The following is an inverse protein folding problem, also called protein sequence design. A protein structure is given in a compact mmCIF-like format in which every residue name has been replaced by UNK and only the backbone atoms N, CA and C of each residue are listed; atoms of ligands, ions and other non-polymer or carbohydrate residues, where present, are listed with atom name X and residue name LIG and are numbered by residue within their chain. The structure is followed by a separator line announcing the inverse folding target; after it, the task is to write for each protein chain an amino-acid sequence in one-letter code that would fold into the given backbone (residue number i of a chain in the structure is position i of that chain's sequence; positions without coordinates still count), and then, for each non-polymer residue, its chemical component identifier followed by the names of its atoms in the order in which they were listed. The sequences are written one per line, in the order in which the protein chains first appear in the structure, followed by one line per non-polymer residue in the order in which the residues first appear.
data_IF_421424920855
#
_entry.id   IF_421424920855
#
_cell.length_a   1.000
_cell.length_b   1.000
_cell.length_c   1.000
_cell.angle_alpha   90.00
_cell.angle_beta   90.00
_cell.angle_gamma   90.00
#
_symmetry.space_group_name_H-M   'P 1'
#
loop_
_entity.id
_entity.type
_entity.pdbx_description
1 polymer ?
#
# COMPACT_ATOMS: atom_id res chain seq x y z
N UNK A 1 -4.39 -11.54 27.90
CA UNK A 1 -5.03 -10.68 26.25
C UNK A 1 -5.88 -11.37 25.61
N UNK A 2 -6.80 -10.79 25.76
CA UNK A 2 -8.71 -11.25 25.30
C UNK A 2 -8.69 -11.01 23.67
N UNK A 3 -8.45 -11.73 22.71
CA UNK A 3 -8.96 -11.62 21.41
C UNK A 3 -10.35 -10.91 21.18
N UNK A 4 -10.94 -9.79 20.61
CA UNK A 4 -12.53 -9.74 20.46
C UNK A 4 -12.20 -9.78 19.03
N UNK A 5 -12.46 -10.45 17.95
CA UNK A 5 -12.89 -10.25 16.74
C UNK A 5 -14.18 -9.86 16.07
N UNK A 6 -14.83 -8.91 15.53
CA UNK A 6 -15.97 -8.92 14.56
C UNK A 6 -15.97 -9.06 13.21
N UNK A 7 -16.61 -9.97 12.61
CA UNK A 7 -16.90 -10.22 11.18
C UNK A 7 -18.01 -8.97 10.73
N UNK A 8 -17.31 -8.02 9.70
CA UNK A 8 -18.19 -8.16 8.87
C UNK A 8 -19.44 -8.53 8.33
N UNK A 9 -20.30 -8.55 8.28
CA UNK A 9 -21.17 -9.58 7.56
C UNK A 9 -21.67 -9.10 6.14
N UNK A 10 -20.79 -8.29 5.57
CA UNK A 10 -20.84 -8.52 4.37
C UNK A 10 -19.62 -8.16 3.97
N UNK A 11 -19.66 -9.17 2.21
CA UNK A 11 -18.39 -9.53 1.73
C UNK A 11 -17.75 -8.53 0.86
N UNK A 12 -16.99 -8.26 0.44
CA UNK A 12 -16.74 -7.08 -0.51
C UNK A 12 -16.88 -7.47 -2.03
N UNK A 13 -17.45 -6.40 -3.00
CA UNK A 13 -17.51 -7.16 -4.41
C UNK A 13 -16.55 -6.63 -5.14
N UNK A 14 -15.41 -7.78 -5.62
CA UNK A 14 -14.81 -7.71 -6.17
C UNK A 14 -14.76 -8.16 -7.59
N UNK A 15 -14.75 -7.23 -8.77
CA UNK A 15 -14.59 -7.71 -10.38
C UNK A 15 -13.27 -7.49 -10.72
N UNK A 16 -13.02 -8.51 -11.90
CA UNK A 16 -11.74 -7.72 -12.89
C UNK A 16 -12.51 -7.26 -13.95
N UNK A 17 -12.11 -6.20 -14.29
CA UNK A 17 -12.10 -5.20 -15.38
C UNK A 17 -12.37 -5.63 -16.71
N UNK A 18 -13.44 -6.22 -17.18
CA UNK A 18 -13.58 -6.58 -18.50
C UNK A 18 -13.41 -5.62 -19.41
N UNK A 19 -12.35 -5.77 -20.02
CA UNK A 19 -12.03 -4.94 -21.56
C UNK A 19 -12.57 -5.25 -22.79
N UNK A 20 -13.11 -4.95 -23.64
CA UNK A 20 -13.30 -5.63 -25.27
C UNK A 20 -11.80 -5.86 -26.05
N UNK A 21 -10.74 -5.11 -25.56
CA UNK A 21 -9.41 -5.07 -26.10
C UNK A 21 -8.86 -6.19 -25.11
N UNK A 22 -7.84 -6.60 -26.18
CA UNK A 22 -7.01 -8.31 -25.38
C UNK A 22 -5.79 -7.39 -24.47
N UNK A 23 -5.93 -8.17 -23.39
CA UNK A 23 -4.68 -7.43 -22.34
C UNK A 23 -3.61 -7.87 -23.23
N UNK A 24 -2.27 -7.19 -22.92
CA UNK A 24 -1.04 -7.48 -23.44
C UNK A 24 -0.64 -8.42 -22.79
N UNK A 25 0.58 -8.87 -23.08
CA UNK A 25 1.24 -10.13 -22.70
C UNK A 25 2.38 -9.31 -21.92
N UNK A 26 2.60 -8.16 -21.94
CA UNK A 26 3.88 -7.40 -20.76
C UNK A 26 3.21 -6.27 -20.59
N UNK A 27 4.30 -5.36 -19.87
CA UNK A 27 4.25 -3.85 -20.00
C UNK A 27 3.23 -3.84 -18.35
N UNK A 28 3.40 -2.08 -17.94
CA UNK A 28 2.72 -1.58 -16.57
C UNK A 28 1.49 -0.88 -16.43
N UNK A 29 1.15 -0.51 -17.72
CA UNK A 29 0.01 0.51 -18.34
C UNK A 29 -1.18 -0.13 -18.33
N UNK A 30 -1.97 0.35 -18.26
CA UNK A 30 -4.04 0.03 -18.55
C UNK A 30 -4.08 0.69 -19.82
N UNK A 31 -2.76 1.35 -20.64
CA UNK A 31 -3.52 2.01 -21.96
C UNK A 31 -4.61 1.19 -22.41
N UNK A 32 -4.78 -0.23 -22.70
CA UNK A 32 -5.63 -0.80 -23.39
C UNK A 32 -7.16 -0.76 -22.89
N UNK A 33 -7.20 -0.63 -21.78
CA UNK A 33 -8.45 -0.42 -21.15
C UNK A 33 -8.84 1.06 -20.51
N UNK A 34 -8.50 2.22 -21.19
CA UNK A 34 -7.94 3.68 -20.45
C UNK A 34 -10.15 3.90 -20.67
N UNK A 35 -10.44 3.82 -21.58
CA UNK A 35 -12.29 4.17 -21.93
C UNK A 35 -12.95 3.27 -21.24
N UNK A 36 -12.74 2.37 -20.51
CA UNK A 36 -13.30 1.38 -19.77
C UNK A 36 -12.98 1.57 -18.22
N UNK A 37 -11.43 2.02 -18.11
CA UNK A 37 -11.50 2.74 -16.88
C UNK A 37 -12.37 3.97 -16.39
N UNK A 38 -12.31 4.70 -17.36
CA UNK A 38 -12.85 6.35 -17.39
C UNK A 38 -14.41 6.02 -17.26
N UNK A 39 -14.84 4.83 -17.87
CA UNK A 39 -16.43 4.80 -18.08
C UNK A 39 -16.48 4.11 -16.46
N UNK A 40 -16.09 3.39 -16.24
CA UNK A 40 -16.63 3.30 -14.74
C UNK A 40 -16.64 4.23 -13.63
N UNK A 41 -15.22 4.98 -13.55
CA UNK A 41 -15.24 6.30 -12.67
C UNK A 41 -16.49 6.78 -13.14
N UNK A 42 -16.77 7.43 -14.36
CA UNK A 42 -18.31 8.03 -14.37
C UNK A 42 -19.86 7.37 -13.70
N UNK A 43 -19.41 5.88 -13.52
CA UNK A 43 -20.75 5.32 -12.91
C UNK A 43 -20.53 5.70 -10.83
N UNK A 44 -20.00 6.43 -10.35
CA UNK A 44 -19.13 6.48 -9.17
C UNK A 44 -19.12 8.09 -9.34
N UNK A 45 -20.03 9.10 -7.49
CA UNK A 45 -19.64 9.81 -7.19
C UNK A 45 -17.77 10.39 -7.14
N UNK A 46 -17.22 9.24 -5.96
CA UNK A 46 -15.99 9.24 -5.52
C UNK A 46 -15.46 7.84 -6.04
N UNK A 47 -13.75 7.48 -6.05
CA UNK A 47 -13.35 6.70 -7.11
C UNK A 47 -11.73 7.09 -6.17
N UNK A 48 -11.27 6.00 -5.98
CA UNK A 48 -9.62 5.76 -5.69
C UNK A 48 -9.21 4.95 -6.47
N UNK A 49 -7.87 5.48 -7.53
CA UNK A 49 -7.05 4.19 -8.43
C UNK A 49 -6.06 4.47 -7.61
N UNK A 50 -5.82 3.08 -7.45
CA UNK A 50 -4.43 2.47 -6.32
C UNK A 50 -3.86 2.30 -7.83
N UNK A 51 -2.56 2.75 -7.53
CA UNK A 51 -1.17 1.92 -8.73
C UNK A 51 -0.32 1.62 -8.00
N UNK A 52 0.55 1.05 -8.46
CA UNK A 52 2.15 0.40 -7.56
C UNK A 52 3.84 1.61 -7.51
N UNK A 53 3.30 2.09 -8.37
CA UNK A 53 4.56 3.08 -8.61
C UNK A 53 3.93 4.61 -9.05
N UNK A 54 5.09 5.56 -8.65
CA UNK A 54 4.41 7.10 -8.96
C UNK A 54 4.67 7.12 -10.02
N UNK A 55 5.36 6.56 -10.95
CA UNK A 55 5.37 6.66 -12.99
C UNK A 55 4.20 6.26 -13.07
N UNK A 56 3.73 5.08 -12.71
CA UNK A 56 2.36 4.53 -13.36
C UNK A 56 1.25 5.66 -12.29
N UNK A 57 0.93 6.31 -11.50
CA UNK A 57 0.41 7.42 -10.78
C UNK A 57 0.12 8.26 -11.93
N UNK A 58 1.68 9.06 -12.64
CA UNK A 58 1.22 10.06 -13.16
C UNK A 58 0.87 9.84 -14.30
N UNK A 59 1.75 8.66 -15.26
CA UNK A 59 1.25 8.25 -16.77
C UNK A 59 -0.30 7.97 -16.82
N UNK A 60 -0.93 7.15 -15.48
CA UNK A 60 -2.48 7.30 -15.66
C UNK A 60 -3.16 8.44 -15.47
N UNK A 61 -2.73 9.29 -14.65
CA UNK A 61 -2.98 10.32 -13.83
C UNK A 61 -3.09 11.34 -15.46
N UNK A 62 -2.06 11.68 -16.46
CA UNK A 62 -2.55 12.30 -17.39
C UNK A 62 -3.13 11.69 -18.55
N UNK A 63 -3.01 10.28 -18.80
CA UNK A 63 -4.28 9.69 -19.67
C UNK A 63 -5.16 9.92 -19.66
N UNK A 64 -5.70 9.87 -17.87
CA UNK A 64 -7.21 10.29 -17.90
C UNK A 64 -7.34 11.28 -18.17
N UNK A 65 -6.59 12.17 -17.79
CA UNK A 65 -6.75 13.84 -17.90
C UNK A 65 -7.22 14.33 -19.49
N UNK A 66 -6.36 13.66 -20.53
CA UNK A 66 -6.22 13.78 -21.96
C UNK A 66 -7.63 13.71 -22.26
N UNK A 67 -7.93 12.24 -21.91
CA UNK A 67 -9.77 11.84 -22.50
C UNK A 67 -10.79 12.59 -21.70
N UNK A 68 -10.87 13.21 -20.31
CA UNK A 68 -11.50 13.89 -19.70
C UNK A 68 -12.16 14.88 -20.67
N UNK A 69 -13.77 14.37 -20.81
CA UNK A 69 -14.77 15.31 -21.16
C UNK A 69 -14.93 16.31 -19.69
N UNK A 70 -14.55 17.31 -19.44
CA UNK A 70 -14.75 18.17 -18.39
C UNK A 70 -15.65 17.74 -17.56
N UNK A 71 -15.87 16.67 -17.32
CA UNK A 71 -17.32 16.51 -15.75
C UNK A 71 -16.94 15.56 -14.80
N UNK A 72 -14.70 15.23 -14.29
CA UNK A 72 -14.71 14.80 -13.15
C UNK A 72 -13.49 15.72 -13.17
N UNK A 73 -13.71 15.80 -11.85
CA UNK A 73 -12.19 16.10 -11.22
C UNK A 73 -10.88 15.50 -10.56
N UNK A 74 -9.98 15.14 -11.50
CA UNK A 74 -9.29 13.94 -10.98
C UNK A 74 -8.10 14.82 -10.44
N UNK A 75 -7.54 14.28 -9.60
CA UNK A 75 -6.28 14.66 -8.93
C UNK A 75 -5.72 13.50 -8.90
N UNK A 76 -4.13 13.74 -8.56
CA UNK A 76 -2.77 12.85 -8.45
C UNK A 76 -2.92 12.73 -6.73
N UNK A 77 -1.92 11.49 -6.03
CA UNK A 77 -1.61 11.90 -4.60
C UNK A 77 -0.30 10.48 -4.56
N UNK A 78 0.46 10.79 -3.92
CA UNK A 78 1.96 10.14 -4.24
C UNK A 78 2.54 10.70 -3.16
N UNK A 79 3.85 10.13 -2.11
CA UNK A 79 4.86 10.52 -1.59
C UNK A 79 5.59 11.51 -2.08
N UNK A 80 5.84 11.59 -3.51
CA UNK A 80 6.80 12.74 -3.74
C UNK A 80 6.19 13.89 -4.41
N UNK A 81 5.39 14.16 -4.11
CA UNK A 81 4.21 15.55 -4.31
C UNK A 81 5.05 16.32 -2.95
N UNK A 82 4.76 17.78 -3.02
CA UNK A 82 4.86 18.91 -2.39
C UNK A 82 4.12 18.36 -0.70
N UNK A 83 4.47 18.87 0.60
CA UNK A 83 3.68 18.48 1.57
C UNK A 83 2.41 19.10 1.65
N UNK A 84 2.35 20.67 1.39
CA UNK A 84 1.61 21.47 0.95
C UNK A 84 0.74 20.82 -0.17
N UNK A 85 1.01 20.55 -0.97
CA UNK A 85 0.02 19.87 -2.24
C UNK A 85 -0.40 18.72 -1.65
N UNK A 86 -0.27 18.01 -1.27
CA UNK A 86 -1.04 16.62 -0.78
C UNK A 86 -1.83 16.57 0.15
N UNK A 87 -1.56 18.04 1.45
CA UNK A 87 -2.61 18.55 1.88
C UNK A 87 -3.86 18.47 2.05
N UNK A 88 -3.47 19.97 0.31
CA UNK A 88 -4.59 20.52 -0.48
C UNK A 88 -5.41 19.25 -1.33
N UNK A 89 -4.86 18.17 -1.74
CA UNK A 89 -5.39 17.24 -2.53
C UNK A 89 -6.59 16.33 -1.65
N UNK A 90 -5.48 16.25 -0.15
CA UNK A 90 -6.43 15.28 1.01
C UNK A 90 -7.60 16.02 1.08
N UNK A 91 -7.76 17.12 1.68
CA UNK A 91 -8.67 18.79 1.71
C UNK A 91 -10.07 18.67 0.79
N UNK A 92 -9.36 18.82 -0.44
CA UNK A 92 -10.36 18.97 -1.49
C UNK A 92 -11.26 17.33 -1.55
N UNK A 93 -10.77 15.86 -1.24
CA UNK A 93 -11.33 14.33 -1.48
C UNK A 93 -12.09 14.61 -0.29
N UNK A 94 -12.14 15.12 1.09
CA UNK A 94 -12.61 15.21 1.86
C UNK A 94 -14.07 16.20 1.98
N UNK A 95 -13.67 16.97 0.58
CA UNK A 95 -15.05 18.05 1.14
C UNK A 95 -15.68 17.60 -0.20
N UNK A 96 -14.99 16.66 -0.96
CA UNK A 96 -15.95 16.17 -1.92
C UNK A 96 -15.88 16.87 -2.93
N UNK A 97 -14.78 17.71 -3.04
CA UNK A 97 -14.17 18.60 -4.40
C UNK A 97 -13.71 18.10 -5.52
N UNK A 98 -12.80 16.75 -5.02
CA UNK A 98 -12.31 15.66 -6.10
C UNK A 98 -12.60 14.55 -6.30
N UNK A 99 -13.73 13.98 -7.23
CA UNK A 99 -14.64 13.17 -7.72
C UNK A 99 -13.49 11.87 -7.91
N UNK A 100 -12.34 11.97 -8.65
CA UNK A 100 -11.36 10.52 -8.31
C UNK A 100 -9.96 11.06 -8.37
N UNK A 101 -9.25 10.08 -7.76
CA UNK A 101 -7.73 10.06 -7.27
C UNK A 101 -7.10 9.08 -7.61
N UNK A 102 -6.30 9.56 -8.26
CA UNK A 102 -4.87 8.23 -8.90
C UNK A 102 -3.76 8.46 -7.48
N UNK A 103 -3.68 7.02 -7.12
CA UNK A 103 -3.04 7.24 -5.74
C UNK A 103 -1.78 6.38 -5.95
N UNK A 104 -0.61 6.21 -5.15
CA UNK A 104 0.36 5.11 -4.72
C UNK A 104 -0.32 4.63 -3.19
N UNK A 105 0.48 3.99 -2.36
CA UNK A 105 0.25 3.54 -1.06
C UNK A 105 -0.19 4.89 -0.24
N UNK A 106 0.48 5.59 -0.43
CA UNK A 106 0.44 7.13 0.20
C UNK A 106 -1.58 7.41 0.59
N UNK A 107 -2.34 6.43 0.22
CA UNK A 107 -3.58 6.79 0.45
C UNK A 107 -4.16 5.06 1.27
N UNK A 108 -3.51 4.09 1.58
CA UNK A 108 -3.32 2.84 2.37
C UNK A 108 -3.82 3.40 3.47
N UNK A 109 -3.36 3.87 3.99
CA UNK A 109 -3.51 4.35 5.44
C UNK A 109 -3.77 5.61 6.25
N UNK A 110 -4.30 6.26 7.25
CA UNK A 110 -4.54 7.55 7.71
C UNK A 110 -5.46 8.26 7.72
N UNK A 111 -6.37 8.44 6.63
CA UNK A 111 -7.43 9.77 6.89
C UNK A 111 -8.87 8.86 6.65
N UNK A 112 -10.03 9.20 7.19
CA UNK A 112 -11.17 9.11 6.96
C UNK A 112 -11.82 9.87 5.42
N UNK A 113 -11.72 8.75 5.08
CA UNK A 113 -12.01 10.11 3.25
C UNK A 113 -13.42 10.17 2.66
N UNK A 114 -14.49 10.40 3.87
CA UNK A 114 -15.29 10.12 3.39
C UNK A 114 -16.19 9.26 2.80
N UNK A 115 -17.17 9.28 2.12
CA UNK A 115 -17.57 8.28 1.19
C UNK A 115 -16.88 7.97 -0.06
N UNK A 116 -16.22 7.61 -0.12
CA UNK A 116 -15.47 6.73 -1.47
C UNK A 116 -16.60 5.51 -1.94
N UNK A 117 -17.00 5.69 -3.21
CA UNK A 117 -18.00 4.60 -3.33
C UNK A 117 -17.17 3.68 -4.18
N UNK A 118 -15.93 4.02 -5.18
CA UNK A 118 -15.59 2.76 -6.02
C UNK A 118 -14.07 2.24 -5.76
N UNK A 119 -13.25 1.59 -5.18
CA UNK A 119 -11.52 1.49 -5.03
C UNK A 119 -10.99 0.97 -6.87
N UNK A 120 -10.43 1.06 -7.31
CA UNK A 120 -9.65 0.74 -8.29
C UNK A 120 -8.14 0.11 -8.08
N UNK A 121 -7.76 -1.10 -8.67
CA UNK A 121 -6.35 -1.28 -8.44
C UNK A 121 -6.12 -2.17 -9.73
N UNK A 122 -5.16 -0.79 -9.75
CA UNK A 122 -4.38 -0.93 -11.49
C UNK A 122 -3.13 -1.84 -11.40
N UNK A 123 -2.90 -2.82 -12.13
CA UNK A 123 -2.10 -3.78 -11.95
C UNK A 123 -2.04 -4.77 -10.77
N UNK A 124 -1.48 -5.83 -10.44
CA UNK A 124 -1.75 -6.55 -9.64
C UNK A 124 -1.50 -5.72 -8.41
N UNK A 125 -2.46 -6.65 -7.31
CA UNK A 125 -1.97 -5.85 -6.37
C UNK A 125 -0.56 -6.78 -5.30
N UNK A 126 -0.39 -5.73 -4.52
CA UNK A 126 1.29 -6.34 -3.64
C UNK A 126 1.40 -7.13 -2.21
N UNK A 127 -0.04 -7.88 -2.48
CA UNK A 127 -0.41 -8.92 -1.45
C UNK A 127 -2.07 -8.14 -1.28
N UNK A 128 -2.50 -9.72 -0.79
CA UNK A 128 -4.21 -9.61 -0.43
C UNK A 128 -4.35 -8.67 0.78
N UNK A 129 -3.54 -8.85 1.70
CA UNK A 129 -3.79 -7.93 2.99
C UNK A 129 -3.70 -6.65 2.79
N UNK A 130 -3.25 -5.69 1.73
CA UNK A 130 -3.02 -4.85 1.23
C UNK A 130 -4.03 -4.47 0.27
N UNK A 131 -4.64 -4.97 -0.53
CA UNK A 131 -5.56 -4.99 -1.26
C UNK A 131 -7.33 -4.91 -0.69
N UNK A 132 -7.13 -5.93 0.61
CA UNK A 132 -8.01 -5.53 1.83
C UNK A 132 -8.30 -4.34 2.40
N UNK A 133 -7.20 -4.04 3.00
CA UNK A 133 -6.75 -2.32 3.19
C UNK A 133 -7.29 -1.34 2.24
N UNK A 134 -6.94 -1.37 1.09
CA UNK A 134 -7.93 -0.66 -0.11
C UNK A 134 -9.15 -0.63 0.11
N UNK A 135 -9.55 -1.63 -0.45
CA UNK A 135 -10.91 -2.01 -0.37
C UNK A 135 -11.56 -1.36 0.59
N UNK A 136 -10.98 -1.96 1.61
CA UNK A 136 -11.73 -0.89 2.92
C UNK A 136 -11.79 0.26 2.92
N UNK A 137 -11.36 0.92 2.29
CA UNK A 137 -11.24 2.62 1.84
C UNK A 137 -12.80 2.90 0.85
N UNK A 138 -13.23 1.65 0.52
CA UNK A 138 -14.86 1.88 0.02
C UNK A 138 -15.58 1.65 0.56
N UNK A 139 -17.01 2.47 0.47
CA UNK A 139 -18.06 2.31 1.15
C UNK A 139 -18.08 2.17 2.84
N UNK A 140 -17.74 3.34 3.54
CA UNK A 140 -18.21 3.00 5.23
C UNK A 140 -19.32 2.90 6.13
N UNK A 141 -20.32 2.55 5.15
CA UNK A 141 -21.72 2.01 5.81
C UNK A 141 -21.53 0.86 5.99
N UNK A 142 -22.29 -0.05 7.35
CA UNK A 142 -22.32 -0.98 7.90
C UNK A 142 -22.87 -1.95 6.52
N UNK A 143 -24.10 -1.56 6.10
CA UNK A 143 -24.77 -2.61 5.46
C UNK A 143 -24.44 -2.69 3.84
N UNK A 144 -23.73 -2.10 3.33
CA UNK A 144 -23.31 -2.23 1.58
C UNK A 144 -21.90 -2.47 1.45
N UNK A 145 -21.79 -3.53 0.55
CA UNK A 145 -20.74 -4.15 0.32
C UNK A 145 -19.41 -3.17 -0.49
N UNK A 146 -18.58 -2.99 0.28
CA UNK A 146 -17.12 -2.44 -0.32
C UNK A 146 -17.05 -2.54 -1.89
N UNK A 147 -16.75 -1.97 -2.71
CA UNK A 147 -16.92 -2.01 -4.31
C UNK A 147 -15.44 -1.58 -5.04
N UNK A 148 -14.61 -2.91 -5.22
CA UNK A 148 -13.72 -2.77 -5.95
C UNK A 148 -13.47 -3.57 -7.43
N UNK A 149 -12.80 -2.63 -8.22
CA UNK A 149 -12.25 -3.14 -9.63
C UNK A 149 -10.91 -3.71 -9.78
N UNK A 150 -10.90 -4.75 -10.52
CA UNK A 150 -9.26 -5.35 -10.50
C UNK A 150 -8.61 -4.70 -11.96
N UNK A 151 -8.01 -3.51 -12.25
CA UNK A 151 -7.53 -3.81 -13.82
C UNK A 151 -5.86 -4.39 -13.83
N UNK A 152 -5.94 -5.68 -14.22
CA UNK A 152 -4.49 -5.84 -14.85
C UNK A 152 -3.61 -5.18 -15.85
N UNK A 153 -2.62 -5.32 -16.00
CA UNK A 153 -1.87 -4.35 -17.10
C UNK A 153 -1.18 -5.42 -18.17
N UNK A 154 -1.43 -6.56 -17.51
CA UNK A 154 -0.57 -7.85 -19.14
C UNK A 154 -1.06 -8.76 -17.99
N UNK A 155 -1.07 -10.06 -18.84
CA UNK A 155 -1.64 -11.53 -18.67
C UNK A 155 -1.04 -11.87 -17.68
N UNK A 156 0.33 -11.97 -17.01
CA UNK A 156 0.24 -12.52 -16.05
C UNK A 156 -0.23 -12.07 -14.30
N UNK A 157 -0.11 -10.45 -15.02
CA UNK A 157 -1.04 -9.32 -13.97
C UNK A 157 -2.48 -10.13 -13.82
N UNK A 158 -3.30 -10.46 -14.71
CA UNK A 158 -4.72 -11.17 -14.52
C UNK A 158 -4.70 -12.10 -14.05
N UNK A 159 -3.55 -12.97 -14.14
CA UNK A 159 -3.73 -14.24 -13.28
C UNK A 159 -3.34 -13.93 -11.80
N UNK A 160 -2.73 -13.24 -11.91
CA UNK A 160 -2.40 -12.48 -9.96
C UNK A 160 -3.87 -11.64 -9.47
N UNK A 161 -4.17 -11.19 -10.37
CA UNK A 161 -5.68 -10.64 -9.91
C UNK A 161 -6.85 -11.53 -9.61
N UNK A 162 -6.83 -12.93 -10.13
CA UNK A 162 -7.65 -13.88 -10.21
C UNK A 162 -7.23 -14.51 -8.47
N UNK A 163 -6.24 -14.64 -8.34
CA UNK A 163 -5.47 -15.37 -7.22
C UNK A 163 -5.84 -14.50 -5.66
N UNK A 164 -5.10 -13.01 -6.23
CA UNK A 164 -5.86 -12.08 -5.17
C UNK A 164 -7.69 -12.00 -4.66
N UNK A 165 -8.37 -12.45 -5.79
CA UNK A 165 -9.59 -11.91 -5.83
C UNK A 165 -10.19 -13.39 -5.17
N UNK A 166 -9.66 -14.73 -5.07
CA UNK A 166 -9.82 -15.89 -4.64
C UNK A 166 -9.76 -15.58 -3.58
N UNK A 167 -8.43 -15.63 -2.86
CA UNK A 167 -7.73 -15.48 -1.55
C UNK A 167 -8.87 -14.35 -0.42
N UNK A 168 -9.24 -13.42 -1.63
CA UNK A 168 -10.21 -12.20 -0.34
C UNK A 168 -11.59 -13.23 -0.81
N UNK A 169 -11.78 -13.67 -1.16
CA UNK A 169 -13.46 -14.52 -0.88
C UNK A 169 -13.25 -15.11 0.04
N UNK A 170 -11.95 -16.19 0.09
CA UNK A 170 -11.62 -17.59 0.94
C UNK A 170 -11.11 -16.53 2.28
N UNK A 171 -11.17 -15.21 2.46
CA UNK A 171 -10.59 -14.73 3.48
C UNK A 171 -8.94 -15.61 4.20
N UNK A 172 -8.62 -16.04 3.06
CA UNK A 172 -7.02 -16.17 3.14
C UNK A 172 -5.92 -15.05 3.04
N UNK A 173 -5.65 -14.28 3.89
CA UNK A 173 -4.42 -13.11 3.92
C UNK A 173 -2.92 -13.99 4.34
N UNK A 174 -1.92 -13.50 3.38
CA UNK A 174 -0.47 -14.09 3.63
C UNK A 174 -0.08 -13.95 5.45
N UNK A 175 0.07 -15.06 5.59
CA UNK A 175 0.84 -14.81 6.72
C UNK A 175 2.13 -14.31 6.67
N UNK A 176 1.87 -12.85 7.52
CA UNK A 176 3.59 -12.19 7.57
C UNK A 176 4.20 -13.46 8.11
N UNK A 177 5.45 -13.81 8.13
CA UNK A 177 5.87 -14.72 9.14
C UNK A 177 7.06 -13.43 10.13
N UNK A 178 6.95 -13.21 11.09
CA UNK A 178 7.46 -12.00 11.88
C UNK A 178 8.92 -12.83 11.87
N UNK A 179 9.55 -11.18 11.45
CA UNK A 179 10.93 -11.68 11.00
C UNK A 179 11.77 -11.27 12.74
N UNK A 180 12.15 -12.15 13.28
CA UNK A 180 12.84 -12.17 14.75
C UNK A 180 14.33 -11.49 14.35
N UNK A 181 14.86 -10.95 14.93
CA UNK A 181 15.92 -9.99 15.54
C UNK A 181 16.65 -9.36 14.21
N UNK A 182 16.47 -8.81 13.16
CA UNK A 182 17.13 -8.48 11.96
C UNK A 182 18.17 -7.30 12.48
N UNK A 183 19.08 -7.57 11.80
CA UNK A 183 20.58 -7.27 12.27
C UNK A 183 21.14 -5.35 11.78
N UNK A 184 20.50 -5.63 10.89
CA UNK A 184 20.26 -3.79 10.21
C UNK A 184 19.65 -3.24 10.79
N UNK A 185 18.31 -3.46 11.84
CA UNK A 185 17.76 -2.78 12.37
C UNK A 185 18.56 -2.29 13.44
N UNK A 186 18.64 -3.48 13.98
CA UNK A 186 19.74 -3.53 15.32
C UNK A 186 20.75 -2.55 15.41
N UNK A 187 21.98 -2.62 13.86
CA UNK A 187 22.35 -2.03 13.95
C UNK A 187 22.06 -0.29 13.72
N UNK A 188 21.10 0.07 13.11
CA UNK A 188 20.40 1.57 13.19
C UNK A 188 20.35 1.47 14.72
N UNK A 189 19.40 1.11 15.35
CA UNK A 189 19.39 0.80 16.66
C UNK A 189 21.14 1.51 17.72
N UNK A 190 21.46 0.72 17.56
CA UNK A 190 23.03 0.69 18.38
C UNK A 190 23.32 2.23 17.78
N UNK A 191 23.45 2.29 16.60
CA UNK A 191 23.69 4.02 15.83
C UNK A 191 22.84 4.83 16.24
N UNK A 192 21.54 4.99 16.75
CA UNK A 192 20.73 5.80 17.03
C UNK A 192 20.84 5.91 19.02
N UNK A 193 21.55 5.05 19.47
CA UNK A 193 21.58 5.34 21.00
C UNK A 193 23.15 5.67 21.37
N UNK A 194 23.76 5.47 20.13
CA UNK A 194 25.38 6.20 20.34
C UNK A 194 25.36 7.23 20.54
N UNK A 195 24.58 8.04 18.87
CA UNK A 195 24.16 9.31 18.66
C UNK A 195 24.12 10.44 19.96
N UNK A 196 22.68 9.71 20.49
CA UNK A 196 21.61 10.44 21.48
C UNK A 196 22.39 9.84 23.01
N UNK A 197 23.35 9.26 23.45
CA UNK A 197 23.93 8.96 24.72
C UNK A 197 24.98 7.72 24.98
N UNK A 198 25.84 8.31 25.88
CA UNK A 198 27.27 7.17 26.09
C UNK A 198 26.23 5.71 26.85
N UNK A 199 26.34 4.33 26.40
CA UNK A 199 25.90 3.54 27.17
C UNK A 199 26.95 2.54 27.47
N UNK A 200 27.01 1.17 28.19
CA UNK A 200 27.24 -0.09 28.58
C UNK A 200 26.80 -1.01 27.80
N UNK A 201 27.37 -1.70 26.85
CA UNK A 201 27.38 -2.94 26.07
C UNK A 201 26.26 -3.82 26.90
N UNK A 202 26.50 -4.08 27.80
CA UNK A 202 25.47 -5.10 28.77
C UNK A 202 24.30 -4.41 29.18
N UNK A 203 24.32 -3.35 29.33
CA UNK A 203 23.06 -3.09 29.69
C UNK A 203 21.84 -2.61 28.25
N UNK A 204 22.85 -1.98 27.21
CA UNK A 204 22.01 -2.04 25.84
C UNK A 204 21.41 -3.31 25.72
N UNK A 205 22.45 -4.49 25.63
CA UNK A 205 21.98 -5.82 25.44
C UNK A 205 20.77 -6.23 25.89
N UNK A 206 20.46 -6.05 27.18
CA UNK A 206 19.38 -6.13 28.17
C UNK A 206 18.22 -5.42 27.69
N UNK A 207 18.53 -4.37 27.35
CA UNK A 207 17.31 -3.59 26.56
C UNK A 207 16.57 -4.09 25.43
N UNK A 208 17.49 -4.05 24.70
CA UNK A 208 17.45 -4.35 23.40
C UNK A 208 16.30 -5.73 23.80
N UNK A 209 16.78 -6.73 24.13
CA UNK A 209 15.91 -8.43 24.47
C UNK A 209 14.74 -8.13 25.57
N UNK A 210 14.59 -6.93 26.08
CA UNK A 210 12.96 -6.27 26.12
C UNK A 210 11.91 -6.32 25.16
N UNK A 211 12.84 -6.02 23.77
CA UNK A 211 11.94 -5.90 22.68
C UNK A 211 11.19 -7.47 22.12
N UNK A 212 10.12 -7.11 22.11
CA UNK A 212 9.81 -8.53 21.34
C UNK A 212 10.09 -9.51 19.96
N UNK A 213 10.99 -8.84 19.35
CA UNK A 213 11.71 -9.15 18.11
C UNK A 213 13.24 -9.69 18.17
N UNK A 214 13.15 -9.30 19.35
CA UNK A 214 14.92 -9.71 19.94
C UNK A 214 15.07 -10.67 21.18
N UNK A 215 13.69 -10.90 21.91
CA UNK A 215 13.72 -11.64 22.89
C UNK A 215 14.57 -12.82 23.17
N UNK A 216 14.35 -13.62 21.93
CA UNK A 216 15.86 -14.56 21.77
C UNK A 216 16.71 -14.42 20.84
N UNK A 217 17.46 -13.32 20.49
CA UNK A 217 18.21 -12.75 20.53
C UNK A 217 19.64 -13.47 21.11
N UNK A 218 20.76 -13.80 20.50
CA UNK A 218 22.07 -14.27 21.15
C UNK A 218 23.18 -13.15 21.17
N UNK A 219 24.14 -13.36 22.37
CA UNK A 219 25.12 -12.21 22.43
C UNK A 219 26.12 -12.22 21.17
N UNK A 220 26.43 -13.33 20.49
CA UNK A 220 27.53 -13.45 19.75
C UNK A 220 26.80 -12.32 18.32
N UNK A 221 25.75 -12.61 17.88
CA UNK A 221 25.10 -11.95 16.80
C UNK A 221 24.90 -10.59 17.43
N UNK A 222 24.44 -10.16 18.58
CA UNK A 222 24.58 -8.30 19.12
C UNK A 222 26.02 -7.81 19.44
N UNK A 223 26.88 -8.48 19.73
CA UNK A 223 28.77 -8.57 19.74
C UNK A 223 29.23 -7.90 17.97
N UNK A 224 28.71 -8.94 17.54
CA UNK A 224 29.02 -8.90 15.45
C UNK A 224 28.17 -7.39 15.31
N UNK A 225 27.28 -7.87 15.60
CA UNK A 225 26.63 -6.16 15.08
C UNK A 225 26.98 -4.79 15.63
N UNK A 226 27.41 -4.98 16.84
CA UNK A 226 28.09 -4.26 17.72
C UNK A 226 29.71 -3.46 16.72
N UNK A 227 30.45 -4.81 17.01
CA UNK A 227 31.42 -4.59 16.02
C UNK A 227 31.10 -4.02 14.65
N UNK A 228 30.47 -4.39 13.70
CA UNK A 228 29.82 -4.03 12.54
C UNK A 228 29.80 -2.24 12.66
N UNK A 229 29.20 -2.05 13.93
CA UNK A 229 28.74 -0.41 13.62
C UNK A 229 29.96 0.36 14.20
N UNK A 230 30.56 -0.12 15.26
CA UNK A 230 32.39 -0.04 15.58
C UNK A 230 33.25 0.54 14.23
N UNK A 231 33.24 -0.38 13.38
CA UNK A 231 34.61 -0.55 12.55
C UNK A 231 33.98 -0.19 10.81
N UNK A 232 32.75 -0.21 11.39
CA UNK A 232 32.24 -0.19 9.38
C UNK A 232 31.92 -1.52 8.55
N UNK A 233 32.41 -2.62 10.04
CA UNK A 233 32.47 -3.67 8.54
C UNK A 233 33.61 -4.30 7.68
N UNK A 234 33.50 -5.09 7.01
CA UNK A 234 34.65 -5.48 5.80
C UNK A 234 34.65 -4.32 5.18
N UNK A 235 34.33 -3.65 4.28
CA UNK A 235 34.15 -2.75 3.43
C UNK A 235 35.03 -1.41 4.20
N UNK A 236 34.78 -0.98 5.13
CA UNK A 236 36.02 -0.23 5.89
C UNK A 236 37.18 -0.44 6.12
N UNK A 237 37.32 -1.63 6.04
CA UNK A 237 39.19 -1.79 7.00
C UNK A 237 39.92 -2.86 5.47
N UNK A 238 39.10 -2.18 4.04
CA UNK A 238 40.31 -2.89 3.29
C UNK A 238 40.51 -1.27 2.76
#
# INVERSE_FOLDING_TARGET
TKLVSTHSKVAPEITILNSGNRIPWSGHSPRYALSEIYSEILKFKSSILFVNTRAQAEILFESLWAIKNKNKKIAIHHGSLEKELRKKVEKEIVEGHVECVVATSSLDLGLDWGNIDLVMQIGAPKGVARLVQRIGRANHTINTPSRAILVPTNCFEYVECLAAKECVELNFLEDEKYSEGSLDVLAQHIVGVAISQKFKKEDLYKQIKEAWPYRNHNTEDFEKTLSFVENGGYSLQA
#
